data_IF_069995015848
#
_entry.id   IF_069995015848
#
_cell.length_a   1.000
_cell.length_b   1.000
_cell.length_c   1.000
_cell.angle_alpha   90.00
_cell.angle_beta   90.00
_cell.angle_gamma   90.00
#
_symmetry.space_group_name_H-M   'P 1'
#
loop_
_entity.id
_entity.type
_entity.pdbx_description
1 polymer ?
#
# COMPACT_ATOMS: atom_id res chain seq x y z
N UNK A 1 -2.74 -16.49 30.39
CA UNK A 1 -1.97 -15.71 28.98
C UNK A 1 -2.84 -16.49 28.01
N UNK A 2 -3.13 -15.66 27.05
CA UNK A 2 -3.43 -16.29 25.95
C UNK A 2 -2.19 -16.67 24.91
N UNK A 3 -1.99 -18.16 24.88
CA UNK A 3 -1.23 -18.09 23.82
C UNK A 3 -1.59 -18.21 22.34
N UNK A 4 -2.28 -17.94 21.59
CA UNK A 4 -2.40 -17.26 20.64
C UNK A 4 -1.68 -16.22 20.21
N UNK A 5 -1.30 -15.22 21.28
CA UNK A 5 -0.35 -13.87 20.82
C UNK A 5 0.95 -14.52 21.07
N UNK A 6 1.31 -15.38 21.49
CA UNK A 6 2.65 -16.03 21.24
C UNK A 6 3.11 -16.97 20.08
N UNK A 7 2.44 -16.98 19.24
CA UNK A 7 2.14 -17.78 18.35
C UNK A 7 2.39 -17.46 17.06
N UNK A 8 2.26 -16.35 17.10
CA UNK A 8 2.27 -15.35 15.99
C UNK A 8 3.34 -15.69 14.72
N UNK A 9 2.44 -16.00 13.60
CA UNK A 9 3.74 -16.38 12.67
C UNK A 9 4.28 -15.02 12.15
N UNK A 10 6.02 -15.99 11.66
CA UNK A 10 6.97 -14.62 10.94
C UNK A 10 6.35 -13.89 10.63
N UNK A 11 5.52 -14.03 8.93
CA UNK A 11 4.69 -13.46 7.91
C UNK A 11 4.12 -12.13 8.70
N UNK A 12 3.22 -12.71 9.51
CA UNK A 12 2.24 -11.89 10.40
C UNK A 12 3.06 -10.44 11.13
N UNK A 13 3.95 -11.36 11.50
CA UNK A 13 4.64 -10.14 12.72
C UNK A 13 5.73 -9.42 11.14
N UNK A 14 5.85 -9.53 10.65
CA UNK A 14 6.41 -8.92 8.81
C UNK A 14 5.48 -7.91 8.47
N UNK A 15 4.22 -8.40 8.07
CA UNK A 15 3.36 -7.33 8.02
C UNK A 15 3.10 -6.37 9.11
N UNK A 16 2.87 -6.39 10.42
CA UNK A 16 2.73 -5.68 11.33
C UNK A 16 4.05 -4.81 11.31
N UNK A 17 4.84 -4.87 11.19
CA UNK A 17 6.25 -4.21 11.52
C UNK A 17 6.10 -3.27 9.50
N UNK A 18 5.82 -3.56 8.42
CA UNK A 18 5.47 -3.34 7.70
C UNK A 18 4.73 -1.94 7.52
N UNK A 19 3.40 -2.58 7.84
CA UNK A 19 2.43 -1.37 8.45
C UNK A 19 2.32 -0.26 9.54
N UNK A 20 3.08 -0.72 10.71
CA UNK A 20 4.13 0.55 11.14
C UNK A 20 5.05 0.94 10.37
N UNK A 21 5.81 0.86 9.88
CA UNK A 21 6.77 1.21 8.47
C UNK A 21 6.22 2.29 7.77
N UNK A 22 5.13 1.81 7.24
CA UNK A 22 4.28 2.71 6.12
C UNK A 22 3.45 3.58 6.69
N UNK A 23 2.77 3.55 8.07
CA UNK A 23 1.98 4.67 8.30
C UNK A 23 3.47 5.68 9.05
N UNK A 24 4.16 5.70 9.22
CA UNK A 24 5.56 6.58 9.55
C UNK A 24 6.36 6.82 8.62
N UNK A 25 5.77 6.53 7.10
CA UNK A 25 6.72 6.97 5.79
C UNK A 25 6.36 7.70 4.68
N UNK A 26 4.52 7.71 5.36
CA UNK A 26 3.24 8.34 4.09
C UNK A 26 4.08 9.60 4.69
N UNK A 27 4.20 10.60 3.68
CA UNK A 27 4.36 12.27 3.89
C UNK A 27 3.65 12.75 2.24
N UNK A 28 3.42 13.72 2.19
CA UNK A 28 3.08 14.70 1.28
C UNK A 28 3.70 14.57 0.29
N UNK A 29 4.99 14.28 -0.03
CA UNK A 29 6.12 14.14 -1.18
C UNK A 29 5.26 12.65 -1.72
N UNK A 30 4.80 11.64 -0.75
CA UNK A 30 4.70 10.21 -1.38
C UNK A 30 3.60 10.38 -1.93
N UNK A 31 2.45 11.19 -1.60
CA UNK A 31 1.15 10.92 -1.78
C UNK A 31 1.19 11.83 -3.85
N UNK A 32 0.10 11.01 -4.40
CA UNK A 32 -0.31 11.26 -5.89
C UNK A 32 -1.17 12.76 -5.35
N UNK A 33 -1.24 13.06 -4.76
CA UNK A 33 -2.12 14.00 -4.55
C UNK A 33 -1.97 14.91 -3.51
N UNK A 34 -0.55 15.57 -3.83
CA UNK A 34 0.14 16.42 -2.36
C UNK A 34 -0.62 17.56 -2.19
N UNK A 35 -1.79 18.30 -2.92
CA UNK A 35 -2.68 19.50 -2.81
C UNK A 35 -3.59 19.29 -1.45
N UNK A 36 -3.92 18.08 -1.69
CA UNK A 36 -5.58 17.22 -0.61
C UNK A 36 -4.64 16.00 0.66
N UNK A 37 -3.38 16.09 0.23
CA UNK A 37 -2.46 15.58 2.08
C UNK A 37 -2.82 16.54 2.84
N UNK A 38 -3.34 15.33 4.18
CA UNK A 38 -2.97 16.48 5.24
C UNK A 38 -2.71 15.37 6.27
N UNK A 39 -1.75 15.73 7.47
CA UNK A 39 -1.20 14.60 8.24
C UNK A 39 -2.55 13.60 8.48
N UNK A 40 -3.98 14.41 8.96
CA UNK A 40 -5.04 13.16 9.16
C UNK A 40 -5.47 12.58 8.71
N UNK A 41 -4.96 12.73 7.05
CA UNK A 41 -5.39 11.41 6.44
C UNK A 41 -3.96 10.97 5.81
N UNK A 42 -3.16 10.65 6.36
CA UNK A 42 -1.60 10.19 5.79
C UNK A 42 -1.90 9.56 4.89
N UNK A 43 -2.82 8.30 4.40
CA UNK A 43 -2.92 7.18 3.42
C UNK A 43 -3.45 7.55 2.13
N UNK A 44 -3.50 9.31 2.42
CA UNK A 44 -4.15 9.89 0.91
C UNK A 44 -3.40 9.42 -0.22
N UNK A 45 -3.82 9.41 -0.96
CA UNK A 45 -2.72 9.48 -2.16
C UNK A 45 -1.77 8.36 -2.47
N UNK A 46 -1.88 7.25 -1.70
CA UNK A 46 -0.27 6.48 -1.02
C UNK A 46 -0.51 5.08 -1.71
N UNK A 47 -1.69 4.56 -2.54
CA UNK A 47 -2.24 3.40 -3.08
C UNK A 47 -0.92 2.77 -4.05
N UNK A 48 -0.77 3.36 -5.08
CA UNK A 48 -0.22 2.37 -5.87
C UNK A 48 1.51 2.34 -4.84
N UNK A 49 2.13 3.74 -4.93
CA UNK A 49 3.39 3.35 -3.69
C UNK A 49 3.54 2.24 -2.91
N UNK A 50 2.17 2.63 -1.91
CA UNK A 50 1.92 1.52 -0.74
C UNK A 50 1.99 -0.21 -1.23
N UNK A 51 1.23 -0.19 -2.70
CA UNK A 51 1.19 -1.61 -3.17
C UNK A 51 2.48 -2.23 -3.64
N UNK A 52 3.40 -1.27 -4.28
CA UNK A 52 4.55 -1.69 -4.68
C UNK A 52 5.39 -2.08 -3.87
N UNK A 53 5.18 -1.03 -2.49
CA UNK A 53 6.17 -1.45 -1.22
C UNK A 53 5.97 -2.77 -0.44
N UNK A 54 4.66 -2.94 -0.23
CA UNK A 54 4.10 -4.17 -0.05
C UNK A 54 4.79 -5.45 -1.35
N UNK A 55 4.50 -5.48 -2.45
CA UNK A 55 4.77 -6.50 -3.65
C UNK A 55 5.93 -6.83 -3.16
N UNK A 56 6.77 -5.93 -3.00
CA UNK A 56 8.48 -6.20 -2.63
C UNK A 56 8.59 -7.08 -1.52
N UNK A 57 8.00 -6.51 -0.34
CA UNK A 57 8.09 -7.49 0.74
C UNK A 57 7.43 -8.63 1.24
N UNK A 58 5.98 -8.63 0.71
CA UNK A 58 5.05 -10.01 1.46
C UNK A 58 4.98 -10.78 -0.09
N UNK A 59 5.36 -10.15 -1.07
CA UNK A 59 4.99 -11.06 -2.45
C UNK A 59 3.34 -10.77 -3.31
N UNK A 60 3.24 -11.87 -3.97
CA UNK A 60 1.84 -12.07 -4.43
C UNK A 60 1.96 -10.84 -5.53
N UNK A 61 0.30 -10.23 -5.65
CA UNK A 61 0.18 -9.55 -7.11
C UNK A 61 -0.39 -8.10 -6.80
N UNK A 62 -0.36 -7.01 -7.50
CA UNK A 62 -1.06 -6.18 -7.17
C UNK A 62 -2.26 -5.65 -8.42
N UNK A 63 -3.35 -5.82 -7.74
CA UNK A 63 -4.77 -5.77 -8.36
C UNK A 63 -4.80 -4.45 -7.92
N UNK A 64 -6.47 -3.66 -8.94
CA UNK A 64 -7.01 -2.59 -8.91
C UNK A 64 -8.76 -2.74 -9.18
N UNK A 65 -8.98 -1.88 -7.87
CA UNK A 65 -10.59 -1.22 -8.14
C UNK A 65 -10.97 -0.11 -8.22
N UNK A 66 -11.94 0.13 -9.17
CA UNK A 66 -12.78 1.23 -9.16
C UNK A 66 -13.68 1.91 -7.88
N UNK A 67 -12.80 2.29 -7.24
CA UNK A 67 -13.37 2.51 -5.71
C UNK A 67 -14.64 3.71 -5.80
N UNK A 68 -15.93 3.80 -4.99
CA UNK A 68 -17.02 4.16 -5.28
C UNK A 68 -17.28 5.44 -3.67
N UNK A 69 -16.83 6.33 -3.75
CA UNK A 69 -17.26 6.94 -2.86
C UNK A 69 -18.53 7.78 -2.58
N UNK A 70 -18.95 7.59 -1.06
CA UNK A 70 -20.02 8.12 -0.85
C UNK A 70 -21.20 9.18 -1.58
N UNK A 71 -20.24 10.18 -2.20
CA UNK A 71 -21.03 11.23 -3.12
C UNK A 71 -20.91 10.74 -4.35
N UNK A 72 -20.81 8.92 -4.99
CA UNK A 72 -20.76 8.48 -6.05
C UNK A 72 -19.35 8.91 -6.90
N UNK A 73 -18.41 9.70 -6.65
CA UNK A 73 -17.32 9.64 -7.27
C UNK A 73 -16.74 8.69 -7.51
N UNK A 74 -15.53 8.28 -8.30
CA UNK A 74 -14.92 6.61 -8.46
C UNK A 74 -13.59 7.37 -8.22
N UNK A 75 -12.96 6.89 -7.59
CA UNK A 75 -11.07 6.98 -7.54
C UNK A 75 -10.58 5.48 -7.67
N UNK A 76 -9.87 5.73 -9.17
CA UNK A 76 -8.54 4.40 -9.20
C UNK A 76 -7.86 4.45 -7.84
N UNK A 77 -8.16 2.90 -7.19
CA UNK A 77 -7.28 2.18 -6.19
C UNK A 77 -6.51 1.33 -6.37
N UNK A 78 -5.02 0.73 -6.01
CA UNK A 78 -4.21 0.13 -6.35
C UNK A 78 -4.49 -0.75 -5.02
N UNK A 79 -4.26 -1.97 -4.50
CA UNK A 79 -4.14 -2.44 -3.52
C UNK A 79 -3.49 -4.13 -3.72
N UNK A 80 -3.38 -5.05 -2.91
CA UNK A 80 -2.94 -6.31 -2.97
C UNK A 80 -3.30 -7.53 -2.87
N UNK A 81 -2.99 -8.76 -3.31
CA UNK A 81 -3.52 -9.86 -3.03
C UNK A 81 -2.71 -10.94 -2.96
N UNK A 82 -2.20 -11.54 -1.68
CA UNK A 82 -1.40 -12.39 -1.56
C UNK A 82 -1.81 -13.71 -1.03
N UNK A 83 -1.74 -14.89 -1.39
CA UNK A 83 -1.93 -15.97 -0.84
C UNK A 83 -3.73 -16.07 -1.59
N UNK A 84 -4.01 -15.63 -2.34
CA UNK A 84 -5.24 -15.78 -2.32
C UNK A 84 -6.10 -14.24 -2.13
N UNK A 85 -5.84 -13.77 -1.12
CA UNK A 85 -6.28 -12.54 0.41
C UNK A 85 -6.47 -11.45 -0.76
N UNK A 86 -7.05 -10.59 -0.66
CA UNK A 86 -6.64 -9.21 -0.69
C UNK A 86 -6.39 -9.04 0.22
N UNK A 87 -5.22 -7.77 0.49
CA UNK A 87 -4.83 -6.73 1.36
C UNK A 87 -4.71 -5.42 0.92
N UNK A 88 -5.55 -4.70 1.78
CA UNK A 88 -5.77 -3.27 1.29
C UNK A 88 -4.71 -2.20 2.36
N UNK A 89 -3.28 -1.56 2.71
CA UNK A 89 -3.01 -1.39 3.32
C UNK A 89 -2.99 0.40 3.70
N UNK A 90 -3.87 0.95 2.61
CA UNK A 90 -4.25 2.30 2.70
C UNK A 90 -6.10 2.32 2.47
N UNK A 91 -6.53 1.44 2.97
CA UNK A 91 -8.36 1.46 2.84
C UNK A 91 -8.44 2.84 3.52
N UNK A 92 -7.68 2.99 4.77
CA UNK A 92 -8.69 4.28 5.84
C UNK A 92 -8.27 5.81 5.06
N UNK A 93 -7.79 5.68 3.89
CA UNK A 93 -7.72 7.11 3.10
C UNK A 93 -9.42 7.99 2.88
N UNK A 94 -10.02 6.53 2.70
CA UNK A 94 -11.51 6.71 2.16
C UNK A 94 -12.45 7.19 3.57
N UNK A 95 -12.97 7.86 2.84
CA UNK A 95 -13.78 7.91 4.16
C UNK A 95 -15.22 6.54 4.37
N UNK A 96 -15.85 6.64 5.52
CA UNK A 96 -16.87 5.99 5.84
C UNK A 96 -18.01 5.80 5.01
N UNK A 97 -18.65 4.75 4.12
CA UNK A 97 -19.35 4.58 3.41
C UNK A 97 -18.72 4.48 1.61
N UNK A 98 -17.48 4.59 1.55
CA UNK A 98 -16.95 3.99 0.56
C UNK A 98 -17.00 2.62 0.13
N UNK A 99 -17.20 2.36 -1.12
CA UNK A 99 -16.96 0.79 -1.64
C UNK A 99 -16.16 0.81 -2.19
N UNK A 100 -15.51 -0.58 -2.09
CA UNK A 100 -14.04 -1.14 -3.09
C UNK A 100 -14.56 -2.38 -3.29
N UNK A 101 -14.78 -2.26 -4.64
CA UNK A 101 -15.07 -3.78 -5.05
C UNK A 101 -13.60 -4.90 -5.60
N UNK A 102 -14.12 -5.89 -5.65
CA UNK A 102 -12.94 -6.65 -5.45
C UNK A 102 -12.07 -6.44 -6.97
N UNK A 103 -10.30 -6.66 -6.24
CA UNK A 103 -9.81 -5.98 -7.31
C UNK A 103 -9.37 -7.09 -8.20
N UNK A 104 -9.22 -6.11 -9.48
CA UNK A 104 -8.31 -7.16 -10.70
C UNK A 104 -7.56 -6.60 -11.23
N UNK A 105 -6.35 -7.06 -11.93
CA UNK A 105 -5.02 -7.39 -12.54
C UNK A 105 -5.86 -6.00 -13.87
N UNK A 106 -4.72 -4.77 -13.90
CA UNK A 106 -4.70 -3.81 -14.86
C UNK A 106 -3.39 -3.48 -14.97
N UNK A 107 -3.34 -4.41 -16.40
CA UNK A 107 -1.95 -4.53 -17.22
C UNK A 107 -2.03 -3.33 -18.17
N UNK A 108 -2.78 -3.14 -19.05
CA UNK A 108 -3.04 -2.11 -19.80
C UNK A 108 -1.39 -2.02 -21.52
N UNK A 109 -1.69 -3.94 -21.75
CA UNK A 109 -0.56 -3.73 -22.30
C UNK A 109 0.49 -4.10 -21.82
N UNK A 110 0.94 -4.22 -20.29
CA UNK A 110 2.01 -4.44 -19.71
C UNK A 110 1.69 -5.86 -19.25
N UNK A 111 3.57 -6.47 -18.84
CA UNK A 111 2.90 -7.94 -18.52
C UNK A 111 2.52 -8.44 -16.96
N UNK A 112 2.44 -6.87 -15.86
CA UNK A 112 1.82 -6.86 -14.75
C UNK A 112 1.07 -5.56 -13.79
N UNK A 113 0.20 -5.31 -13.38
CA UNK A 113 -0.08 -4.59 -12.96
C UNK A 113 1.15 -3.44 -12.25
N UNK A 114 1.90 -4.39 -11.71
CA UNK A 114 3.09 -3.67 -11.23
C UNK A 114 4.15 -2.99 -12.42
N UNK A 115 4.46 -3.54 -13.52
CA UNK A 115 4.75 -2.81 -14.61
C UNK A 115 3.84 -1.55 -14.77
N UNK A 116 2.77 -1.83 -15.10
CA UNK A 116 2.30 -0.47 -15.64
C UNK A 116 2.18 0.27 -14.90
N UNK A 117 1.91 1.00 -13.19
CA UNK A 117 2.32 1.51 -12.48
C UNK A 117 3.57 2.03 -12.30
N UNK A 118 4.59 1.39 -12.44
CA UNK A 118 6.01 1.42 -12.45
C UNK A 118 6.41 2.29 -13.74
N UNK A 119 5.69 2.13 -15.49
CA UNK A 119 5.84 3.25 -16.39
C UNK A 119 5.55 4.52 -16.29
N UNK A 120 5.13 5.09 -15.11
CA UNK A 120 5.05 6.26 -14.93
C UNK A 120 6.39 7.12 -13.89
N UNK A 121 6.73 7.55 -14.46
CA UNK A 121 8.10 8.22 -13.75
C UNK A 121 7.80 9.08 -12.51
N UNK A 122 6.71 9.50 -12.49
CA UNK A 122 6.51 10.01 -10.87
C UNK A 122 5.97 9.05 -9.99
N UNK A 123 5.38 7.97 -10.19
CA UNK A 123 4.99 6.91 -9.52
C UNK A 123 6.73 6.01 -8.90
N UNK A 124 7.28 6.05 -9.97
CA UNK A 124 8.66 5.81 -9.19
C UNK A 124 9.23 6.01 -8.44
N UNK A 125 9.31 7.64 -8.65
CA UNK A 125 10.25 8.30 -7.72
C UNK A 125 9.65 8.49 -6.42
N UNK A 126 8.29 8.54 -6.46
CA UNK A 126 7.48 8.82 -5.24
C UNK A 126 7.43 6.87 -4.66
N UNK A 127 7.47 6.08 -5.24
CA UNK A 127 7.87 4.63 -4.56
C UNK A 127 9.33 4.65 -4.47
N UNK A 128 10.23 4.79 -5.02
CA UNK A 128 11.46 5.06 -4.50
C UNK A 128 12.00 5.34 -3.14
N UNK A 129 11.16 7.21 -2.96
CA UNK A 129 11.33 7.92 -1.82
C UNK A 129 10.49 6.82 -0.40
N UNK A 130 9.21 6.20 -0.50
CA UNK A 130 8.66 5.59 0.43
C UNK A 130 9.09 4.40 0.56
N UNK A 131 10.21 3.45 0.10
CA UNK A 131 10.89 2.26 0.12
C UNK A 131 11.71 2.63 0.78
N UNK A 132 12.77 4.16 0.96
CA UNK A 132 13.83 4.01 1.00
C UNK A 132 13.74 4.71 2.65
N UNK A 133 12.21 5.40 2.83
CA UNK A 133 12.02 5.46 4.11
C UNK A 133 11.56 4.07 5.30
N UNK A 134 10.63 3.52 4.55
CA UNK A 134 10.05 1.80 4.95
C UNK A 134 11.30 1.34 5.41
N UNK A 135 12.67 0.87 4.44
CA UNK A 135 13.92 0.24 5.07
C UNK A 135 14.40 0.51 6.09
N UNK A 136 14.76 2.62 6.03
CA UNK A 136 15.04 3.04 7.86
C UNK A 136 14.34 2.56 8.27
N UNK A 137 12.90 2.78 8.58
CA UNK A 137 12.16 2.37 9.80
C UNK A 137 12.24 1.26 9.72
N UNK A 138 11.91 0.10 9.27
CA UNK A 138 12.47 -1.52 9.49
C UNK A 138 13.24 -1.53 10.13
N UNK A 139 14.50 -0.99 9.97
CA UNK A 139 15.64 -0.97 10.62
C UNK A 139 15.86 -1.01 11.82
N UNK A 140 15.28 0.08 12.61
CA UNK A 140 15.01 0.72 13.69
C UNK A 140 13.95 -0.70 14.53
N UNK A 141 13.54 -1.10 13.76
CA UNK A 141 12.99 -2.27 14.61
C UNK A 141 13.70 -3.85 14.63
N UNK A 142 14.20 -3.74 13.92
CA UNK A 142 15.42 -4.90 14.00
C UNK A 142 15.29 -5.77 12.14
N UNK A 143 14.49 -5.10 11.69
CA UNK A 143 14.59 -5.87 9.95
C UNK A 143 16.09 -5.48 9.17
N UNK A 144 15.82 -6.89 8.54
CA UNK A 144 16.84 -5.98 7.30
C UNK A 144 16.35 -5.94 5.87
N UNK A 145 16.68 -5.40 5.78
CA UNK A 145 16.37 -4.38 4.18
C UNK A 145 16.55 -5.56 3.30
N UNK A 146 15.52 -5.33 1.98
CA UNK A 146 15.60 -6.02 1.04
C UNK A 146 15.96 -5.70 -0.05
#
# INVERSE_FOLDING_TARGET
MNDSVAIMKKGDVLRFKLELALKNSWTKETSSDKENWTPDNPAWGQCAVTALVVNDYLGGEIIWANTVLPDGRKVSHYFNKIDGREVDLTRDQFPEGAVIPSGTPRRKGFSSTREYILSYPETWRRYRLLKQRVQEFLKLLGETSI
#
